data_IF_718816743998
#
_entry.id   IF_718816743998
#
_cell.length_a   1.000
_cell.length_b   1.000
_cell.length_c   1.000
_cell.angle_alpha   90.00
_cell.angle_beta   90.00
_cell.angle_gamma   90.00
#
_symmetry.space_group_name_H-M   'P 1'
#
loop_
_entity.id
_entity.type
_entity.pdbx_description
1 polymer ?
#
# COMPACT_ATOMS: atom_id res chain seq x y z
N UNK A 1 -25.65 -23.77 3.47
CA UNK A 1 -24.45 -24.37 3.41
C UNK A 1 -23.10 -24.34 5.24
N UNK A 2 -23.45 -25.88 5.35
CA UNK A 2 -22.24 -25.43 6.67
C UNK A 2 -21.08 -25.12 6.15
N UNK A 3 -20.13 -24.10 7.01
CA UNK A 3 -19.22 -23.38 6.62
C UNK A 3 -17.89 -24.14 6.62
N UNK A 4 -18.13 -25.49 6.86
CA UNK A 4 -17.66 -26.71 6.62
C UNK A 4 -16.69 -27.25 5.40
N UNK A 5 -18.46 -27.26 5.56
CA UNK A 5 -18.26 -27.81 3.43
C UNK A 5 -18.40 -27.28 2.23
N UNK A 6 -18.09 -25.73 2.69
CA UNK A 6 -18.15 -24.88 1.91
C UNK A 6 -16.61 -24.75 1.30
N UNK A 7 -15.64 -24.45 2.51
CA UNK A 7 -14.21 -24.90 2.57
C UNK A 7 -13.72 -26.18 2.06
N UNK A 8 -14.47 -27.11 2.62
CA UNK A 8 -14.05 -28.35 1.60
C UNK A 8 -14.48 -28.07 -0.14
N UNK A 9 -15.16 -28.24 -0.77
CA UNK A 9 -15.46 -27.61 -1.60
C UNK A 9 -14.65 -26.82 -2.49
N UNK A 10 -14.17 -25.43 -2.29
CA UNK A 10 -12.35 -24.79 -2.37
C UNK A 10 -11.29 -25.48 -2.31
N UNK A 11 -11.46 -26.58 -1.54
CA UNK A 11 -9.84 -26.80 -1.47
C UNK A 11 -10.04 -28.45 -1.95
N UNK A 12 -11.14 -28.87 -2.52
CA UNK A 12 -11.47 -30.66 -3.30
C UNK A 12 -10.27 -30.64 -4.39
N UNK A 13 -9.75 -29.64 -4.79
CA UNK A 13 -8.75 -29.58 -6.14
C UNK A 13 -7.45 -29.24 -5.29
N UNK A 14 -7.14 -28.86 -3.85
CA UNK A 14 -6.17 -28.46 -3.49
C UNK A 14 -4.91 -29.78 -2.40
N UNK A 15 -6.09 -30.88 -2.01
CA UNK A 15 -5.66 -31.99 -1.07
C UNK A 15 -7.29 -32.54 -1.20
N UNK A 16 -6.89 -34.16 -1.00
CA UNK A 16 -7.73 -35.17 -0.67
C UNK A 16 -8.05 -35.14 1.42
N UNK A 17 -9.58 -34.41 1.18
CA UNK A 17 -9.74 -34.74 2.69
C UNK A 17 -10.28 -35.95 3.16
N UNK A 18 -10.04 -36.47 4.14
CA UNK A 18 -10.88 -37.53 4.95
C UNK A 18 -11.67 -37.26 5.96
N UNK A 19 -12.66 -37.77 6.34
CA UNK A 19 -13.29 -37.33 7.83
C UNK A 19 -12.21 -38.08 8.60
N UNK A 20 -12.22 -36.98 9.47
CA UNK A 20 -11.70 -37.88 11.06
C UNK A 20 -12.62 -37.69 12.47
N UNK A 21 -13.00 -38.50 12.67
CA UNK A 21 -14.00 -38.36 13.80
C UNK A 21 -15.32 -37.35 13.17
N UNK A 22 -16.18 -37.03 14.10
CA UNK A 22 -17.63 -36.88 14.00
C UNK A 22 -17.59 -35.17 13.52
N UNK A 23 -16.60 -34.54 13.78
CA UNK A 23 -16.31 -33.45 13.72
C UNK A 23 -15.30 -32.44 12.96
N UNK A 24 -14.43 -33.23 12.06
CA UNK A 24 -13.27 -32.72 11.24
C UNK A 24 -12.81 -33.57 10.29
N UNK A 25 -12.13 -32.32 8.96
CA UNK A 25 -11.68 -33.48 8.21
C UNK A 25 -10.25 -33.02 8.01
N UNK A 26 -9.47 -33.72 7.67
CA UNK A 26 -8.41 -33.90 7.12
C UNK A 26 -7.47 -34.52 6.14
N UNK A 27 -6.56 -33.70 6.03
CA UNK A 27 -5.49 -33.86 4.39
C UNK A 27 -3.97 -33.78 5.00
N UNK A 28 -3.15 -34.72 4.30
CA UNK A 28 -2.10 -34.56 4.58
C UNK A 28 -1.45 -33.51 3.07
N UNK A 29 -0.64 -32.97 3.42
CA UNK A 29 0.30 -32.44 2.41
C UNK A 29 1.86 -32.20 2.66
N UNK A 30 2.45 -32.44 1.94
CA UNK A 30 3.97 -31.78 2.19
C UNK A 30 4.59 -31.45 3.76
N UNK A 31 4.51 -32.48 4.23
CA UNK A 31 4.49 -32.97 5.94
C UNK A 31 4.16 -32.35 6.71
N UNK A 32 2.85 -31.49 6.01
CA UNK A 32 1.94 -30.88 7.20
C UNK A 32 0.29 -30.93 7.23
N UNK A 33 -0.18 -31.07 8.04
CA UNK A 33 -1.40 -31.92 8.68
C UNK A 33 -2.44 -30.64 8.63
N UNK A 34 -3.75 -30.65 7.03
CA UNK A 34 -4.52 -29.89 7.31
C UNK A 34 -6.00 -30.18 8.21
N UNK A 35 -5.91 -30.03 9.10
CA UNK A 35 -7.68 -29.89 9.88
C UNK A 35 -8.73 -29.13 9.56
N UNK A 36 -9.84 -29.60 8.94
CA UNK A 36 -11.26 -28.70 8.99
C UNK A 36 -12.05 -28.91 9.99
N UNK A 37 -12.08 -27.75 10.80
CA UNK A 37 -13.65 -27.88 12.08
C UNK A 37 -14.78 -27.58 11.18
N UNK A 38 -16.03 -28.24 12.31
CA UNK A 38 -17.21 -28.29 11.83
C UNK A 38 -17.32 -26.70 11.75
N UNK A 39 -17.05 -25.53 11.84
CA UNK A 39 -16.90 -24.35 12.62
C UNK A 39 -16.64 -23.77 11.19
N UNK A 40 -15.55 -24.07 10.58
CA UNK A 40 -15.08 -23.39 9.34
C UNK A 40 -13.70 -23.21 9.80
N UNK A 41 -13.17 -23.16 11.10
CA UNK A 41 -11.57 -23.75 11.50
C UNK A 41 -10.50 -24.44 10.83
N UNK A 42 -9.75 -23.60 10.16
CA UNK A 42 -8.49 -24.34 9.21
C UNK A 42 -7.24 -24.38 10.23
N UNK A 43 -7.30 -25.70 10.72
CA UNK A 43 -5.19 -25.34 11.29
C UNK A 43 -4.60 -26.50 10.34
N UNK A 44 -3.12 -26.05 10.34
CA UNK A 44 -2.31 -26.35 9.83
C UNK A 44 -1.28 -27.01 10.70
N UNK A 45 -0.64 -27.71 10.60
CA UNK A 45 -0.08 -28.40 11.69
C UNK A 45 1.79 -28.86 11.01
N UNK A 46 3.01 -29.02 11.33
CA UNK A 46 3.75 -29.53 10.59
C UNK A 46 5.03 -28.70 10.25
N UNK A 47 5.86 -29.20 9.01
CA UNK A 47 7.52 -28.90 8.88
C UNK A 47 6.81 -27.20 7.88
N UNK A 48 6.27 -27.44 7.24
CA UNK A 48 5.72 -26.43 6.39
C UNK A 48 4.71 -25.66 6.30
N UNK A 49 3.98 -25.44 7.68
CA UNK A 49 2.61 -25.14 8.21
C UNK A 49 2.76 -23.63 7.41
N UNK A 50 3.76 -22.51 7.39
CA UNK A 50 3.49 -21.06 7.07
C UNK A 50 3.20 -21.56 5.28
N UNK A 51 3.87 -21.67 4.64
CA UNK A 51 3.28 -22.35 3.31
C UNK A 51 2.31 -22.82 2.59
N UNK A 52 2.13 -23.81 3.84
CA UNK A 52 0.65 -24.28 3.38
C UNK A 52 -0.96 -23.05 3.97
N UNK A 53 -0.47 -22.31 4.79
CA UNK A 53 -1.28 -21.52 5.58
C UNK A 53 -1.25 -20.43 4.38
N UNK A 54 -0.06 -20.29 3.53
CA UNK A 54 -0.78 -18.96 2.46
C UNK A 54 -1.32 -19.47 1.65
N UNK A 55 -0.63 -20.84 0.91
CA UNK A 55 -1.68 -21.25 -0.58
C UNK A 55 -3.01 -21.81 0.17
N UNK A 56 -3.34 -21.66 1.16
CA UNK A 56 -4.95 -21.98 1.57
C UNK A 56 -5.98 -21.02 1.73
N UNK A 57 -4.96 -19.87 2.31
CA UNK A 57 -5.56 -18.55 2.47
C UNK A 57 -6.18 -17.93 1.16
N UNK A 58 -5.10 -18.20 0.20
CA UNK A 58 -5.01 -17.91 -1.24
C UNK A 58 -6.19 -18.34 -2.08
N UNK A 59 -6.37 -19.60 -1.94
CA UNK A 59 -7.93 -20.40 -2.46
C UNK A 59 -8.88 -20.20 -1.43
N UNK A 60 -8.67 -19.80 -0.52
CA UNK A 60 -9.88 -19.33 0.64
C UNK A 60 -10.69 -18.38 0.22
N UNK A 61 -9.93 -17.24 -0.42
CA UNK A 61 -10.04 -15.82 -0.42
C UNK A 61 -10.01 -14.74 0.75
N UNK A 62 -9.34 -15.73 2.14
CA UNK A 62 -9.20 -14.73 2.90
C UNK A 62 -8.11 -13.79 2.83
N UNK A 63 -8.83 -12.51 2.84
CA UNK A 63 -7.93 -11.10 2.64
C UNK A 63 -6.39 -12.01 4.10
N UNK A 64 -5.45 -11.38 4.14
CA UNK A 64 -3.87 -12.07 3.99
C UNK A 64 -4.08 -11.25 5.65
N UNK A 65 -3.97 -11.70 7.03
CA UNK A 65 -4.44 -11.57 8.38
C UNK A 65 -2.72 -11.00 8.04
N UNK A 66 -2.85 -9.47 8.08
CA UNK A 66 -1.72 -8.68 8.89
C UNK A 66 -1.36 -8.84 9.99
N UNK A 67 -0.27 -9.29 10.32
CA UNK A 67 0.20 -9.36 12.15
C UNK A 67 0.62 -8.04 12.51
N UNK A 68 -0.37 -7.48 13.14
CA UNK A 68 0.09 -6.33 13.60
C UNK A 68 0.80 -4.61 14.08
N UNK A 69 1.57 -4.78 12.40
CA UNK A 69 1.89 -4.03 11.90
C UNK A 69 1.90 -2.72 11.32
N UNK A 70 1.17 -1.66 11.51
CA UNK A 70 0.59 -0.70 10.61
C UNK A 70 1.90 -0.63 9.10
N UNK A 71 1.40 -0.63 8.39
CA UNK A 71 2.22 -0.50 7.29
C UNK A 71 1.81 0.98 6.55
N UNK A 72 3.01 1.45 6.29
CA UNK A 72 3.02 2.62 5.16
C UNK A 72 3.42 2.18 3.84
N UNK A 73 2.88 2.79 2.82
CA UNK A 73 2.99 2.64 1.94
C UNK A 73 3.83 4.53 1.03
N UNK A 74 4.65 4.07 0.22
CA UNK A 74 4.97 5.43 -0.65
C UNK A 74 4.94 5.31 -1.70
N UNK A 75 4.26 6.30 -2.30
CA UNK A 75 4.13 6.03 -3.65
C UNK A 75 4.70 7.29 -4.61
N UNK A 76 6.05 7.27 -5.37
CA UNK A 76 6.77 8.56 -6.07
C UNK A 76 6.94 8.23 -7.07
N UNK A 77 7.25 9.34 -8.07
CA UNK A 77 7.59 8.78 -9.81
C UNK A 77 9.23 8.83 -9.95
N UNK A 78 9.77 9.66 -10.56
CA UNK A 78 11.25 9.19 -10.82
C UNK A 78 12.48 9.81 -9.74
N UNK A 79 12.20 11.13 -9.25
CA UNK A 79 13.31 11.43 -8.23
C UNK A 79 13.22 10.26 -7.43
N UNK A 80 13.95 9.53 -7.52
CA UNK A 80 14.42 8.96 -6.33
C UNK A 80 15.25 9.09 -5.39
N UNK A 81 15.74 10.35 -5.65
CA UNK A 81 16.85 11.41 -4.80
C UNK A 81 15.91 11.50 -3.31
N UNK A 82 14.69 11.96 -3.74
CA UNK A 82 13.75 12.64 -2.69
C UNK A 82 12.96 11.27 -2.14
N UNK A 83 12.70 10.40 -2.82
CA UNK A 83 12.31 9.17 -2.27
C UNK A 83 13.35 8.32 -1.13
N UNK A 84 14.77 8.49 -1.41
CA UNK A 84 15.66 7.74 -0.80
C UNK A 84 15.95 8.81 0.93
N UNK A 85 15.76 9.94 0.24
CA UNK A 85 15.80 11.07 1.44
C UNK A 85 14.52 10.63 2.52
N UNK A 86 13.38 10.37 1.83
CA UNK A 86 12.60 10.60 2.78
C UNK A 86 12.30 8.96 3.12
N UNK A 87 12.59 8.23 3.02
CA UNK A 87 12.78 6.78 3.21
C UNK A 87 14.08 6.63 4.97
N UNK A 88 15.45 7.31 4.22
CA UNK A 88 16.15 7.79 5.32
C UNK A 88 15.65 8.23 6.72
N UNK A 89 14.58 9.51 6.38
CA UNK A 89 14.13 10.31 7.71
C UNK A 89 12.90 9.08 8.27
N UNK A 90 12.42 8.22 7.13
CA UNK A 90 11.58 7.77 8.12
C UNK A 90 12.33 6.07 9.49
N UNK A 91 13.58 5.45 8.37
CA UNK A 91 14.13 4.64 9.17
C UNK A 91 14.82 5.62 10.64
N UNK A 92 14.97 6.86 10.37
CA UNK A 92 15.70 7.64 11.73
C UNK A 92 14.35 7.26 13.18
N UNK A 93 13.31 7.64 12.16
CA UNK A 93 11.40 7.48 13.26
C UNK A 93 11.64 6.25 13.53
N UNK A 94 11.97 5.20 13.23
CA UNK A 94 11.64 3.99 13.53
C UNK A 94 10.90 3.16 12.69
N UNK A 95 10.54 3.63 11.64
CA UNK A 95 9.50 2.90 10.77
C UNK A 95 10.49 2.46 9.69
N UNK A 96 10.25 0.95 9.91
CA UNK A 96 11.31 -0.15 9.58
C UNK A 96 10.95 -0.59 7.72
N UNK A 97 11.74 -0.97 7.41
CA UNK A 97 11.73 -0.84 5.97
C UNK A 97 10.66 -2.14 5.60
N UNK A 98 10.34 -2.85 6.69
CA UNK A 98 9.36 -4.02 6.19
C UNK A 98 7.90 -3.46 6.68
N UNK A 99 7.62 -2.02 7.35
CA UNK A 99 6.66 -1.24 7.15
C UNK A 99 6.54 -0.27 5.88
N UNK A 100 7.60 -0.29 4.99
CA UNK A 100 7.11 0.46 4.06
C UNK A 100 7.15 -0.45 2.61
N UNK A 101 6.09 -0.15 1.98
CA UNK A 101 5.67 -0.78 1.03
C UNK A 101 6.35 -0.14 -0.59
N UNK A 102 7.36 -0.57 -1.31
CA UNK A 102 7.86 0.03 -2.31
C UNK A 102 7.75 -0.56 -3.54
N UNK A 103 6.83 -0.41 -4.53
CA UNK A 103 6.73 -1.22 -5.73
C UNK A 103 7.20 0.00 -6.57
N UNK A 104 8.89 -0.44 -7.44
CA UNK A 104 9.50 -0.14 -8.51
C UNK A 104 9.11 -1.37 -9.64
N UNK A 105 7.82 -0.85 -10.58
CA UNK A 105 7.85 -2.01 -11.29
C UNK A 105 6.47 -2.60 -11.53
N UNK A 106 6.03 -3.04 -10.35
CA UNK A 106 4.70 -3.16 -10.37
C UNK A 106 4.02 -1.67 -10.08
N UNK A 107 2.55 -2.07 -10.70
CA UNK A 107 1.45 -0.65 -10.34
C UNK A 107 0.71 -0.70 -8.88
N UNK A 108 1.09 0.08 -8.34
CA UNK A 108 -0.26 0.35 -6.82
C UNK A 108 -1.00 -0.44 -7.16
N UNK A 109 -1.81 -0.86 -8.29
CA UNK A 109 -2.85 -1.11 -8.70
C UNK A 109 -2.78 -2.21 -8.04
N UNK A 110 -1.70 -3.75 -8.94
CA UNK A 110 -1.32 -4.89 -8.50
C UNK A 110 -1.18 -4.87 -7.16
N UNK A 111 -0.37 -3.74 -6.10
CA UNK A 111 0.11 -3.96 -5.30
C UNK A 111 -1.03 -3.85 -4.00
N UNK A 112 -1.60 -2.92 -4.27
CA UNK A 112 -2.99 -2.90 -3.34
C UNK A 112 -4.12 -4.29 -3.72
N UNK A 113 -4.35 -4.69 -4.67
CA UNK A 113 -4.71 -6.19 -5.42
C UNK A 113 -3.92 -7.03 -4.54
N UNK A 114 -2.90 -7.26 -4.37
CA UNK A 114 -2.24 -7.95 -3.37
C UNK A 114 -2.18 -7.61 -1.73
N UNK A 115 -1.61 -6.73 -1.35
CA UNK A 115 -1.69 -6.35 -0.09
C UNK A 115 -2.19 -5.48 0.98
N UNK A 116 -3.57 -5.07 0.15
CA UNK A 116 -4.95 -4.21 0.42
C UNK A 116 -5.12 -4.46 2.01
N UNK A 117 -5.16 -5.59 2.53
CA UNK A 117 -5.54 -5.89 3.81
C UNK A 117 -4.59 -5.13 4.84
N UNK A 118 -3.36 -4.97 4.92
CA UNK A 118 -2.40 -4.32 5.63
C UNK A 118 -1.77 -2.78 5.46
N UNK A 119 -2.18 -2.15 4.56
CA UNK A 119 -1.85 -0.48 4.37
C UNK A 119 -2.54 -0.07 5.75
N UNK A 120 -2.11 0.73 6.35
CA UNK A 120 -2.70 1.67 7.82
C UNK A 120 -2.35 3.10 6.59
N UNK A 121 -1.45 3.38 6.05
CA UNK A 121 -1.41 4.71 5.80
C UNK A 121 -0.59 4.75 4.54
N UNK A 122 -0.50 5.96 3.70
CA UNK A 122 0.30 6.46 2.70
C UNK A 122 0.81 7.54 2.56
N UNK A 123 2.10 7.53 2.33
CA UNK A 123 2.59 8.80 1.93
C UNK A 123 3.37 9.23 0.10
N UNK A 124 2.01 10.11 -0.20
CA UNK A 124 2.40 10.78 -1.60
C UNK A 124 3.72 11.76 -1.77
N UNK A 125 4.35 11.12 -2.51
CA UNK A 125 5.96 12.61 -2.75
C UNK A 125 5.67 12.88 -4.54
N UNK A 126 4.80 14.09 -4.93
CA UNK A 126 4.49 14.52 -5.77
C UNK A 126 5.65 15.39 -5.89
N UNK A 127 6.37 15.11 -6.72
CA UNK A 127 8.07 15.72 -7.38
C UNK A 127 7.62 16.16 -8.82
N UNK A 128 8.42 17.10 -9.77
CA UNK A 128 8.06 17.55 -10.91
C UNK A 128 8.84 16.68 -11.79
N UNK A 129 8.34 15.90 -12.15
CA UNK A 129 8.53 14.81 -13.06
C UNK A 129 8.57 15.07 -14.44
N UNK A 130 7.51 15.71 -14.56
CA UNK A 130 6.51 15.75 -15.95
C UNK A 130 6.59 17.59 -16.18
N UNK A 131 6.54 17.91 -17.40
CA UNK A 131 5.41 18.90 -17.57
C UNK A 131 4.22 18.87 -18.13
N UNK A 132 3.80 20.08 -17.85
CA UNK A 132 2.49 19.99 -18.67
C UNK A 132 2.05 21.83 -19.57
N UNK A 133 1.35 21.67 -20.19
CA UNK A 133 1.25 22.70 -20.73
C UNK A 133 -0.82 22.81 -21.14
N UNK A 134 -1.63 23.35 -20.76
CA UNK A 134 -3.31 23.40 -21.31
C UNK A 134 -3.10 23.34 -22.71
N UNK A 135 -4.25 22.99 -23.31
CA UNK A 135 -4.52 23.27 -24.76
C UNK A 135 -4.70 24.72 -25.18
N UNK A 136 -5.89 24.81 -24.19
CA UNK A 136 -5.78 26.75 -24.61
C UNK A 136 -5.04 27.83 -24.10
N UNK A 137 -3.32 27.24 -23.15
CA UNK A 137 -2.50 27.71 -23.18
C UNK A 137 -1.51 27.47 -24.64
N UNK A 138 -1.84 27.02 -24.77
CA UNK A 138 -0.65 26.11 -26.14
C UNK A 138 -1.48 27.04 -27.31
N UNK A 139 -2.62 27.21 -27.46
CA UNK A 139 -3.32 27.91 -28.74
C UNK A 139 -3.70 29.53 -28.80
N UNK A 140 -3.50 30.56 -27.47
CA UNK A 140 -3.54 31.12 -27.35
C UNK A 140 -2.10 32.07 -27.00
N UNK A 141 -1.05 31.09 -26.68
CA UNK A 141 0.08 31.30 -26.57
C UNK A 141 1.41 30.79 -27.29
N UNK A 142 1.15 30.23 -28.23
CA UNK A 142 1.62 29.35 -29.15
C UNK A 142 2.99 29.62 -29.61
N UNK A 143 3.38 30.92 -30.25
CA UNK A 143 4.44 31.78 -30.10
C UNK A 143 5.42 31.83 -29.21
N UNK A 144 4.84 31.99 -27.95
CA UNK A 144 5.83 31.60 -26.79
C UNK A 144 5.00 31.32 -25.42
N UNK A 145 5.52 30.04 -25.57
CA UNK A 145 4.49 29.36 -24.12
C UNK A 145 5.36 29.07 -23.07
N UNK A 146 6.72 29.60 -22.99
CA UNK A 146 7.40 29.40 -22.12
C UNK A 146 6.91 29.55 -20.54
N UNK A 147 6.13 31.08 -20.47
CA UNK A 147 5.25 31.15 -19.49
C UNK A 147 4.66 30.13 -19.11
N UNK A 148 3.88 29.35 -19.59
CA UNK A 148 2.55 28.81 -19.37
C UNK A 148 2.83 27.14 -19.46
N UNK A 149 4.01 26.75 -19.35
CA UNK A 149 4.72 25.61 -18.87
C UNK A 149 4.89 25.45 -17.38
N UNK A 150 3.76 24.70 -16.69
CA UNK A 150 3.60 24.10 -15.75
C UNK A 150 4.51 22.18 -14.81
N UNK A 151 5.70 22.79 -14.07
CA UNK A 151 5.47 21.04 -13.34
C UNK A 151 4.89 20.81 -12.96
N UNK A 152 4.83 19.16 -13.18
CA UNK A 152 3.81 18.40 -12.69
C UNK A 152 4.31 17.41 -11.75
N UNK A 153 4.04 16.57 -11.16
CA UNK A 153 3.90 14.91 -10.47
C UNK A 153 3.67 13.73 -11.83
N UNK A 154 4.04 13.01 -11.88
CA UNK A 154 3.93 12.14 -12.74
C UNK A 154 2.45 11.55 -12.48
N UNK A 155 1.75 11.14 -13.79
CA UNK A 155 0.41 10.73 -13.75
C UNK A 155 0.01 9.52 -13.19
N UNK A 156 0.83 8.64 -13.40
CA UNK A 156 0.65 7.09 -12.55
C UNK A 156 0.76 7.99 -10.94
N UNK A 157 1.51 8.39 -10.44
CA UNK A 157 1.47 9.13 -8.80
C UNK A 157 0.26 9.66 -8.41
N UNK A 158 -0.73 10.37 -9.50
CA UNK A 158 -2.01 11.27 -9.48
C UNK A 158 -2.72 10.15 -9.11
N UNK A 159 -2.75 8.88 -10.05
CA UNK A 159 -3.79 8.38 -10.11
C UNK A 159 -3.81 7.34 -8.84
N UNK A 160 -2.31 6.91 -8.86
CA UNK A 160 -2.20 6.09 -7.56
C UNK A 160 -2.67 6.43 -6.08
N UNK A 161 -2.31 8.00 -6.03
CA UNK A 161 -2.80 9.06 -4.89
C UNK A 161 -4.50 8.66 -4.32
N UNK A 162 -5.04 8.67 -5.91
CA UNK A 162 -6.31 9.08 -5.98
C UNK A 162 -6.93 8.04 -4.89
N UNK A 163 -6.46 6.52 -5.74
CA UNK A 163 -6.90 4.84 -5.01
C UNK A 163 -6.57 5.25 -3.77
N UNK A 164 -5.36 5.14 -2.98
CA UNK A 164 -4.76 5.69 -1.77
C UNK A 164 -6.08 6.35 -0.86
N UNK A 165 -6.17 7.54 -1.67
CA UNK A 165 -7.26 8.51 -1.06
C UNK A 165 -8.41 7.80 -0.41
N UNK A 166 -8.56 6.94 -1.82
CA UNK A 166 -10.33 6.39 -1.90
C UNK A 166 -10.19 5.08 -0.72
N UNK A 167 -8.74 4.45 -0.91
CA UNK A 167 -9.13 2.86 0.16
C UNK A 167 -9.00 3.66 1.65
N UNK A 168 -8.02 4.41 2.48
CA UNK A 168 -7.03 4.58 3.45
C UNK A 168 -7.95 6.07 4.13
N UNK A 169 -8.47 6.74 3.08
CA UNK A 169 -9.27 8.23 3.34
C UNK A 169 -7.96 9.06 3.59
N UNK A 170 -8.88 10.63 3.60
CA UNK A 170 -7.62 11.89 3.52
C UNK A 170 -6.59 11.84 5.04
N UNK A 171 -7.57 11.00 6.03
CA UNK A 171 -6.82 11.17 7.30
C UNK A 171 -5.78 10.23 7.42
N UNK A 172 -5.93 9.26 6.73
CA UNK A 172 -4.26 8.21 6.41
C UNK A 172 -3.59 8.30 5.75
N UNK A 173 -3.70 9.13 4.23
CA UNK A 173 -3.24 9.77 3.32
C UNK A 173 -2.37 10.87 3.71
N UNK A 174 -0.90 11.17 3.62
CA UNK A 174 0.37 12.35 3.92
C UNK A 174 0.81 12.40 2.20
N UNK A 175 0.57 13.70 1.71
CA UNK A 175 0.77 14.89 0.80
C UNK A 175 2.30 15.13 0.77
N UNK A 176 3.43 14.90 0.06
CA UNK A 176 4.57 15.67 -0.05
C UNK A 176 4.59 16.19 -1.25
N UNK A 177 5.04 17.65 -1.47
CA UNK A 177 5.28 17.88 -2.51
C UNK A 177 6.78 18.79 -2.70
N UNK A 178 7.42 18.64 -3.71
CA UNK A 178 8.99 19.05 -4.12
C UNK A 178 8.49 20.20 -4.91
N UNK A 179 8.79 21.64 -4.87
CA UNK A 179 8.97 22.71 -5.28
C UNK A 179 7.65 22.90 -5.34
N UNK A 180 7.03 23.95 -7.01
CA UNK A 180 5.90 23.83 -7.31
C UNK A 180 5.86 22.97 -8.27
N UNK A 181 4.42 22.19 -7.99
CA UNK A 181 3.88 21.32 -8.82
C UNK A 181 2.22 21.60 -8.92
N UNK A 182 2.24 21.19 -10.45
CA UNK A 182 0.81 21.15 -10.75
C UNK A 182 -0.20 20.00 -9.45
N UNK A 183 -1.30 20.21 -9.28
CA UNK A 183 -2.24 19.58 -8.56
C UNK A 183 -3.87 19.39 -9.01
N UNK A 184 -4.28 18.23 -9.16
CA UNK A 184 -5.78 18.30 -9.48
C UNK A 184 -6.62 19.37 -8.36
N UNK A 185 -7.33 20.26 -9.17
CA UNK A 185 -7.93 21.03 -8.57
C UNK A 185 -9.19 20.43 -7.68
N UNK A 186 -9.70 19.50 -7.89
CA UNK A 186 -10.54 18.60 -6.68
C UNK A 186 -9.29 18.40 -5.20
N UNK A 187 -8.47 18.46 -5.38
CA UNK A 187 -7.43 17.91 -3.99
C UNK A 187 -7.11 19.28 -3.70
N UNK A 188 -6.76 20.03 -3.82
CA UNK A 188 -6.66 22.02 -4.05
C UNK A 188 -6.89 21.54 -2.45
N UNK A 189 -8.12 21.63 -1.75
CA UNK A 189 -8.13 21.47 -0.50
C UNK A 189 -7.83 20.89 0.38
N UNK A 190 -6.72 19.61 0.40
CA UNK A 190 -6.48 18.94 1.01
C UNK A 190 -4.99 19.53 1.13
N UNK A 191 -4.72 18.88 3.04
CA UNK A 191 -3.17 19.37 3.26
C UNK A 191 -1.99 18.65 2.85
N UNK A 192 -1.01 19.53 2.20
CA UNK A 192 -0.09 19.02 1.68
C UNK A 192 1.55 19.53 2.06
N UNK A 193 2.75 19.02 2.59
CA UNK A 193 3.65 19.00 3.16
C UNK A 193 4.19 19.87 2.18
N UNK A 194 5.05 21.37 1.97
CA UNK A 194 5.86 21.11 0.63
C UNK A 194 7.58 21.19 1.13
N UNK A 195 7.78 21.22 0.37
CA UNK A 195 9.66 20.86 0.95
C UNK A 195 10.05 21.60 -1.14
N UNK A 196 11.71 22.08 -0.80
CA UNK A 196 11.91 23.17 -2.12
C UNK A 196 12.97 21.93 -2.01
N UNK A 197 14.13 21.01 -1.64
CA UNK A 197 15.29 20.44 -1.81
C UNK A 197 15.05 19.10 -1.08
N UNK A 198 14.77 19.09 0.17
CA UNK A 198 14.90 18.21 1.01
C UNK A 198 13.95 17.83 1.91
N UNK A 199 13.30 16.72 2.40
CA UNK A 199 12.22 16.19 3.02
C UNK A 199 12.47 16.59 4.59
N UNK A 200 13.84 16.59 4.77
CA UNK A 200 14.39 17.26 6.35
C UNK A 200 13.26 19.01 6.68
N UNK A 201 13.74 19.57 5.73
CA UNK A 201 12.73 20.71 5.64
C UNK A 201 11.32 20.84 6.41
N UNK A 202 10.65 19.94 6.19
CA UNK A 202 9.27 19.41 6.44
C UNK A 202 9.27 18.42 7.62
N UNK A 203 10.36 17.81 8.22
CA UNK A 203 10.57 16.51 9.41
C UNK A 203 9.38 16.83 10.51
N UNK A 204 9.25 18.42 11.23
CA UNK A 204 8.30 18.76 12.21
C UNK A 204 7.07 18.15 11.70
N UNK A 205 6.65 18.56 10.88
CA UNK A 205 4.90 18.38 10.57
C UNK A 205 5.01 16.94 9.70
N UNK A 206 5.82 16.65 9.29
CA UNK A 206 5.64 15.15 8.62
C UNK A 206 5.70 14.25 10.33
N UNK A 207 6.49 14.17 10.84
CA UNK A 207 6.44 13.60 12.27
C UNK A 207 4.82 13.99 12.93
N UNK A 208 4.23 14.81 13.43
CA UNK A 208 3.01 15.22 13.66
C UNK A 208 1.67 14.53 12.66
N UNK A 209 2.12 14.72 11.21
CA UNK A 209 0.81 13.44 10.54
C UNK A 209 0.96 12.46 10.50
N UNK A 210 2.49 11.59 10.82
CA UNK A 210 2.57 10.35 11.31
C UNK A 210 2.05 10.12 12.54
N UNK A 211 1.88 10.79 13.47
CA UNK A 211 1.13 10.80 14.86
C UNK A 211 -0.37 10.56 14.80
N UNK A 212 -0.52 11.56 13.71
CA UNK A 212 -2.13 11.72 13.21
C UNK A 212 -2.78 10.65 12.82
N UNK A 213 -1.95 9.93 12.15
CA UNK A 213 -2.12 8.29 11.18
C UNK A 213 -2.39 7.36 12.39
N UNK A 214 -1.58 7.81 13.37
CA UNK A 214 -1.46 6.75 14.38
C UNK A 214 0.17 6.20 14.57
N UNK A 215 1.17 6.41 13.81
CA UNK A 215 2.22 5.79 14.15
C UNK A 215 2.76 6.20 15.35
N UNK A 216 3.48 5.38 16.28
CA UNK A 216 4.13 5.60 17.51
C UNK A 216 5.81 5.78 17.20
N UNK A 217 5.75 7.32 17.16
CA UNK A 217 7.63 7.27 16.90
C UNK A 217 8.06 8.07 18.13
N UNK A 218 8.64 7.38 18.67
CA UNK A 218 9.77 7.58 19.96
C UNK A 218 10.80 9.04 19.57
N UNK A 219 10.14 9.91 20.72
CA UNK A 219 10.96 11.18 20.61
C UNK A 219 12.31 11.22 21.30
N UNK A 220 13.52 11.27 20.63
CA UNK A 220 14.56 10.35 20.81
C UNK A 220 15.43 11.83 20.74
#
# INVERSE_FOLDING_TARGET
>A
MNKQQEILEKLKNYTNFSQSGNNSYKAKKDNATITIHTNGNVQVQGKNKEKIEQEINEILGKEKICKNNKQLFIVYGHDKIAKEQLEHILEKLDIQTNQIANNTGMTIIEALEKEISCVHAGIILLTPDDISLSKKDYEEHKDNIEGYIHTRARQNVILEMGMIMAKLGRKNTIILSKGEVEIPSDIDGIFRLQFKENPTEILKKLVERLEECGFIIDKK
#
